data_IF_432213173914
#
_entry.id   IF_432213173914
#
_cell.length_a   1.000
_cell.length_b   1.000
_cell.length_c   1.000
_cell.angle_alpha   90.00
_cell.angle_beta   90.00
_cell.angle_gamma   90.00
#
_symmetry.space_group_name_H-M   'P 1'
#
loop_
_entity.id
_entity.type
_entity.pdbx_description
1 polymer ?
#
# COMPACT_ATOMS: atom_id res chain seq x y z
N UNK A 1 16.78 -11.86 12.77
CA UNK A 1 14.77 -11.73 12.21
C UNK A 1 15.43 -10.75 10.63
N UNK A 2 14.66 -11.42 9.90
CA UNK A 2 14.52 -11.69 8.59
C UNK A 2 14.08 -10.25 7.82
N UNK A 3 15.06 -9.36 7.38
CA UNK A 3 14.52 -8.65 6.64
C UNK A 3 15.08 -8.55 4.50
N UNK A 4 14.23 -7.41 4.35
CA UNK A 4 14.18 -7.41 2.98
C UNK A 4 14.70 -5.98 2.31
N UNK A 5 15.69 -5.45 1.60
CA UNK A 5 16.02 -4.21 1.57
C UNK A 5 15.65 -3.90 0.18
N UNK A 6 15.24 -2.60 -0.33
CA UNK A 6 15.25 -2.47 -1.36
C UNK A 6 15.75 -0.45 -1.31
N UNK A 7 16.60 -0.47 -2.59
CA UNK A 7 17.03 0.34 -3.05
C UNK A 7 16.37 1.74 -2.93
N UNK A 8 16.50 2.66 -2.75
CA UNK A 8 15.09 3.79 -3.43
C UNK A 8 15.78 3.84 -5.25
N UNK A 9 14.57 4.19 -5.71
CA UNK A 9 14.61 4.17 -7.62
C UNK A 9 14.61 6.10 -7.76
N UNK A 10 15.69 6.07 -8.61
CA UNK A 10 16.05 7.44 -8.85
C UNK A 10 14.94 7.88 -10.25
N UNK A 11 14.33 9.07 -9.79
CA UNK A 11 13.70 9.73 -10.77
C UNK A 11 13.79 11.02 -11.10
N UNK A 12 13.38 11.59 -12.07
CA UNK A 12 13.38 13.21 -12.07
C UNK A 12 11.64 13.58 -11.93
N UNK A 13 12.39 14.68 -11.19
CA UNK A 13 10.85 15.37 -11.24
C UNK A 13 11.02 17.07 -11.76
N UNK A 14 9.94 17.17 -12.85
CA UNK A 14 9.96 18.71 -12.88
C UNK A 14 9.96 20.04 -11.75
N UNK A 15 9.42 19.82 -11.00
CA UNK A 15 9.76 21.11 -10.03
C UNK A 15 11.09 20.87 -9.10
N UNK A 16 11.43 20.13 -9.00
CA UNK A 16 12.66 19.67 -8.07
C UNK A 16 13.66 18.97 -8.13
N UNK A 17 13.39 18.57 -9.58
CA UNK A 17 14.97 18.20 -10.06
C UNK A 17 15.03 16.27 -9.79
N UNK A 18 16.38 15.78 -9.33
CA UNK A 18 16.46 14.52 -9.25
C UNK A 18 16.32 14.43 -8.29
N UNK A 19 14.88 13.13 -7.94
CA UNK A 19 14.89 12.73 -6.50
C UNK A 19 14.87 10.93 -6.60
N UNK A 20 14.63 10.66 -5.07
CA UNK A 20 14.95 9.22 -4.96
C UNK A 20 13.67 8.76 -4.29
N UNK A 21 12.48 7.66 -4.88
CA UNK A 21 11.40 7.12 -4.24
C UNK A 21 12.03 6.05 -3.93
N UNK A 22 11.06 5.73 -2.36
CA UNK A 22 10.93 4.53 -1.93
C UNK A 22 10.18 3.37 -2.90
N UNK A 23 11.00 2.49 -2.85
CA UNK A 23 10.31 1.46 -3.77
C UNK A 23 10.26 -0.10 -3.12
N UNK A 24 9.55 -0.69 -3.27
CA UNK A 24 10.09 -2.99 -3.33
C UNK A 24 9.38 -3.17 -3.90
N UNK A 25 10.00 -4.35 -4.45
CA UNK A 25 9.71 -5.63 -5.46
C UNK A 25 8.57 -6.64 -4.64
N UNK A 26 7.42 -6.72 -5.18
CA UNK A 26 6.57 -7.59 -4.94
C UNK A 26 6.23 -8.80 -5.66
N UNK A 27 6.32 -9.81 -5.60
CA UNK A 27 6.04 -11.33 -6.59
C UNK A 27 4.55 -11.75 -6.78
N UNK A 28 3.25 -11.65 -6.87
CA UNK A 28 1.97 -12.08 -6.94
C UNK A 28 2.03 -13.37 -8.35
N UNK A 29 1.25 -14.24 -7.28
CA UNK A 29 0.87 -15.41 -8.32
C UNK A 29 -0.14 -15.09 -9.31
N UNK A 30 0.23 -15.76 -10.70
CA UNK A 30 -0.72 -15.68 -11.35
C UNK A 30 -1.86 -16.49 -11.45
N UNK A 31 -2.82 -16.65 -12.21
CA UNK A 31 -3.94 -17.73 -12.40
C UNK A 31 -3.01 -19.06 -12.73
N UNK A 32 -2.08 -18.91 -13.62
CA UNK A 32 -1.97 -20.20 -13.90
C UNK A 32 -0.38 -20.74 -13.03
N UNK A 33 -0.39 -20.23 -11.45
CA UNK A 33 0.99 -20.22 -10.46
C UNK A 33 2.37 -20.28 -10.61
N UNK A 34 2.15 -19.40 -11.79
CA UNK A 34 3.61 -18.48 -11.86
C UNK A 34 3.62 -17.21 -11.11
N UNK A 35 4.73 -16.90 -10.38
CA UNK A 35 5.04 -15.69 -10.17
C UNK A 35 5.76 -14.47 -11.26
N UNK A 36 4.82 -13.16 -10.71
CA UNK A 36 5.36 -11.90 -11.62
C UNK A 36 5.90 -10.83 -10.83
N UNK A 37 6.76 -10.47 -10.82
CA UNK A 37 7.39 -9.37 -9.94
C UNK A 37 6.95 -8.08 -10.39
N UNK A 38 6.79 -7.28 -9.53
CA UNK A 38 5.95 -5.20 -9.75
C UNK A 38 6.92 -4.76 -8.79
N UNK A 39 7.38 -3.80 -9.44
CA UNK A 39 8.16 -2.84 -8.22
C UNK A 39 7.08 -1.62 -7.93
N UNK A 40 6.88 -1.38 -6.74
CA UNK A 40 5.48 -0.21 -6.57
C UNK A 40 6.35 0.54 -5.74
N UNK A 41 5.75 1.90 -5.63
CA UNK A 41 6.33 2.85 -4.17
C UNK A 41 5.34 2.56 -3.28
N UNK A 42 6.46 2.25 -2.17
CA UNK A 42 5.92 1.79 -0.70
C UNK A 42 5.65 3.00 -0.21
N UNK A 43 4.11 3.30 0.04
CA UNK A 43 3.46 4.39 0.42
C UNK A 43 2.61 4.09 1.42
N UNK A 44 2.93 4.32 2.85
CA UNK A 44 2.80 4.37 3.85
C UNK A 44 1.08 5.39 4.14
N UNK A 45 1.01 6.19 2.90
CA UNK A 45 -0.58 6.70 3.15
C UNK A 45 -1.59 6.07 2.29
N UNK A 46 -1.07 4.89 1.88
CA UNK A 46 -2.13 3.91 0.88
C UNK A 46 -2.56 2.80 1.77
N UNK A 47 -3.98 2.99 1.80
CA UNK A 47 -4.87 1.71 2.32
C UNK A 47 -4.49 0.39 1.62
N UNK A 48 -4.55 0.43 0.50
CA UNK A 48 -4.25 -0.51 -0.02
C UNK A 48 -3.40 -0.58 -1.33
N UNK A 49 -2.79 -1.77 -1.55
CA UNK A 49 -1.63 -2.15 -3.13
C UNK A 49 -2.57 -1.69 -3.81
N UNK A 50 -2.51 -1.03 -5.15
CA UNK A 50 -2.85 0.04 -6.51
C UNK A 50 -2.26 -0.82 -7.51
N UNK A 51 -2.64 -1.19 -8.08
CA UNK A 51 -1.70 -1.64 -9.63
C UNK A 51 -2.93 -1.24 -11.03
N UNK A 52 -2.38 -1.07 -12.16
CA UNK A 52 -3.00 -0.59 -13.13
C UNK A 52 -4.04 -1.83 -13.82
N UNK A 53 -5.13 -1.33 -14.14
CA UNK A 53 -6.07 -2.34 -14.93
C UNK A 53 -4.86 -3.92 -15.95
N UNK A 54 -4.05 -3.33 -16.74
CA UNK A 54 -3.22 -3.89 -17.50
C UNK A 54 -2.10 -5.30 -16.71
N UNK A 55 -1.56 -4.69 -15.75
CA UNK A 55 -1.37 -5.75 -13.97
C UNK A 55 -2.08 -6.97 -14.13
N UNK A 56 -3.98 -6.74 -13.78
CA UNK A 56 -4.23 -8.00 -13.52
C UNK A 56 -4.65 -9.00 -15.04
N UNK A 57 -4.63 -8.39 -16.03
CA UNK A 57 -4.49 -8.83 -17.20
C UNK A 57 -3.10 -9.82 -17.51
N UNK A 58 -2.28 -9.04 -16.95
CA UNK A 58 -1.01 -9.86 -17.26
C UNK A 58 -1.05 -10.93 -16.18
N UNK A 59 -1.84 -11.14 -14.98
CA UNK A 59 -1.60 -11.98 -13.96
C UNK A 59 -2.53 -13.43 -14.42
N UNK A 60 -2.80 -12.95 -15.25
CA UNK A 60 -4.48 -13.99 -16.55
C UNK A 60 -5.91 -14.15 -15.38
N UNK A 61 -6.20 -12.52 -14.49
CA UNK A 61 -7.35 -12.27 -13.96
C UNK A 61 -8.43 -11.41 -14.69
N UNK A 62 -9.56 -11.83 -14.72
CA UNK A 62 -10.61 -10.84 -15.37
C UNK A 62 -10.71 -9.58 -14.38
N UNK A 63 -10.48 -8.63 -14.55
CA UNK A 63 -10.82 -7.17 -13.95
C UNK A 63 -12.00 -7.55 -12.80
N UNK A 64 -13.35 -7.79 -13.34
CA UNK A 64 -14.13 -7.56 -13.27
C UNK A 64 -14.86 -8.88 -12.20
N UNK A 65 -13.75 -9.97 -12.19
CA UNK A 65 -14.17 -10.80 -10.71
C UNK A 65 -13.89 -10.67 -9.58
N UNK A 66 -13.26 -9.67 -9.35
CA UNK A 66 -12.60 -8.84 -8.28
C UNK A 66 -13.87 -8.03 -7.34
N UNK A 67 -13.75 -8.15 -6.28
CA UNK A 67 -15.09 -6.77 -5.57
C UNK A 67 -14.81 -5.81 -6.05
N UNK A 68 -15.94 -5.05 -6.09
CA UNK A 68 -15.66 -3.74 -7.13
C UNK A 68 -15.61 -2.64 -5.44
N UNK A 69 -14.81 -1.42 -6.02
CA UNK A 69 -14.99 -0.13 -4.90
C UNK A 69 -14.12 0.74 -5.36
N UNK A 70 -14.22 1.88 -4.72
CA UNK A 70 -13.13 3.15 -5.04
C UNK A 70 -12.18 3.39 -4.04
N UNK A 71 -11.08 4.03 -4.53
CA UNK A 71 -10.21 4.46 -4.14
C UNK A 71 -9.94 5.90 -4.16
N UNK A 72 -9.73 6.78 -3.12
CA UNK A 72 -9.76 8.22 -3.24
C UNK A 72 -8.30 8.55 -3.16
N UNK A 73 -7.77 9.82 -3.36
CA UNK A 73 -6.71 10.71 -2.94
C UNK A 73 -6.61 11.95 -2.09
N UNK A 74 -5.81 12.39 -2.48
CA UNK A 74 -5.78 14.20 -2.29
C UNK A 74 -6.62 15.34 -2.81
N UNK A 75 -7.11 14.46 -4.44
CA UNK A 75 -7.88 14.96 -5.10
C UNK A 75 -9.37 14.45 -4.44
N UNK A 76 -10.30 15.04 -4.61
CA UNK A 76 -12.02 14.87 -4.74
C UNK A 76 -12.16 13.81 -5.80
N UNK A 77 -11.42 13.02 -6.66
CA UNK A 77 -11.55 11.98 -7.66
C UNK A 77 -11.28 11.06 -6.84
N UNK A 78 -12.56 9.90 -7.35
CA UNK A 78 -12.78 8.27 -6.81
C UNK A 78 -12.02 7.58 -8.24
N UNK A 79 -11.45 6.98 -8.15
CA UNK A 79 -10.86 5.55 -8.85
C UNK A 79 -11.74 4.64 -9.08
N UNK A 80 -11.85 4.27 -9.81
CA UNK A 80 -12.97 2.59 -9.74
C UNK A 80 -11.48 1.08 -9.52
N UNK A 81 -11.87 0.53 -8.60
CA UNK A 81 -11.26 -0.78 -8.38
C UNK A 81 -11.76 -1.87 -8.21
N UNK A 82 -11.32 -3.02 -8.79
CA UNK A 82 -11.64 -4.45 -8.19
C UNK A 82 -10.44 -4.98 -7.37
N UNK A 83 -10.50 -5.41 -6.11
CA UNK A 83 -10.21 -6.22 -4.95
C UNK A 83 -10.24 -7.44 -5.52
N UNK A 84 -8.91 -8.16 -5.61
CA UNK A 84 -8.68 -9.10 -5.33
C UNK A 84 -8.40 -10.01 -4.13
N UNK A 85 -7.87 -11.00 -3.55
CA UNK A 85 -7.46 -11.79 -2.96
C UNK A 85 -6.07 -12.56 -3.67
N UNK A 86 -5.02 -12.16 -3.64
CA UNK A 86 -4.14 -13.38 -4.51
C UNK A 86 -2.37 -13.52 -3.69
N UNK A 87 -2.04 -14.44 -3.90
CA UNK A 87 -0.73 -14.70 -3.04
C UNK A 87 0.32 -14.24 -3.44
N UNK A 88 0.51 -13.59 -2.34
CA UNK A 88 1.54 -12.46 -2.85
C UNK A 88 3.29 -13.11 -2.43
N UNK A 89 4.22 -12.39 -2.41
CA UNK A 89 5.19 -12.88 -1.87
C UNK A 89 6.15 -11.38 -1.95
N UNK A 90 6.86 -11.28 -0.45
CA UNK A 90 7.69 -10.21 -0.49
C UNK A 90 9.14 -10.50 -0.14
N UNK A 91 10.45 -10.67 -1.09
CA UNK A 91 11.52 -11.58 -0.25
C UNK A 91 10.96 -13.16 0.05
N UNK A 92 11.15 -13.94 0.50
CA UNK A 92 10.86 -15.23 0.85
C UNK A 92 9.92 -15.26 1.66
N UNK A 93 9.41 -14.51 1.93
CA UNK A 93 7.50 -14.55 2.89
C UNK A 93 6.80 -14.43 1.68
N UNK A 94 5.91 -15.53 1.82
CA UNK A 94 4.66 -15.56 1.07
C UNK A 94 3.41 -15.63 2.10
N UNK A 95 2.23 -14.47 1.83
CA UNK A 95 1.36 -14.51 1.90
C UNK A 95 0.03 -14.57 0.94
N UNK A 96 -1.46 -14.12 1.83
CA UNK A 96 -2.61 -13.82 0.87
C UNK A 96 -2.98 -12.21 1.26
N UNK A 97 -2.57 -11.20 -0.02
CA UNK A 97 -3.12 -9.86 0.25
C UNK A 97 -3.70 -9.35 -0.95
N UNK A 98 -4.92 -8.58 -0.43
CA UNK A 98 -6.01 -8.06 -0.98
C UNK A 98 -5.03 -6.88 -2.24
N UNK A 99 -5.59 -7.28 -3.86
CA UNK A 99 -4.70 -6.39 -4.59
C UNK A 99 -5.94 -5.47 -4.57
N UNK A 100 -5.80 -4.29 -5.32
CA UNK A 100 -6.91 -3.59 -6.11
C UNK A 100 -6.27 -3.37 -7.32
N UNK A 101 -6.94 -3.28 -8.26
CA UNK A 101 -6.51 -2.94 -9.80
C UNK A 101 -8.22 -2.16 -10.21
N UNK A 102 -7.20 -0.82 -10.78
CA UNK A 102 -7.77 0.29 -11.04
C UNK A 102 -8.34 -0.02 -12.74
N UNK A 103 -9.47 0.06 -12.86
CA UNK A 103 -10.43 0.30 -13.96
C UNK A 103 -9.32 1.46 -15.00
N UNK A 104 -8.28 2.15 -14.94
CA UNK A 104 -7.49 2.56 -15.70
C UNK A 104 -5.96 2.38 -15.63
N UNK A 105 -5.41 2.53 -16.21
CA UNK A 105 -4.05 2.79 -16.87
C UNK A 105 -3.16 4.02 -15.90
N UNK A 106 -4.00 5.23 -15.78
CA UNK A 106 -2.87 6.10 -15.74
C UNK A 106 -3.28 6.17 -14.04
N UNK A 107 -2.45 5.26 -13.05
CA UNK A 107 -2.08 5.64 -12.07
C UNK A 107 -0.96 5.16 -11.61
N UNK A 108 -0.19 5.57 -10.29
CA UNK A 108 1.16 4.96 -10.19
C UNK A 108 1.15 3.58 -9.53
N UNK A 109 1.62 2.48 -9.52
CA UNK A 109 1.61 1.56 -8.68
C UNK A 109 2.36 1.46 -7.25
N UNK A 110 0.95 1.26 -6.39
CA UNK A 110 1.40 1.72 -5.02
C UNK A 110 1.64 0.29 -3.92
N UNK A 111 2.06 -0.05 -3.48
CA UNK A 111 2.50 -0.71 -2.02
C UNK A 111 1.72 -0.19 -0.92
N UNK A 112 0.47 -0.31 -0.50
CA UNK A 112 -0.41 0.15 0.52
C UNK A 112 -0.04 -0.99 1.54
N UNK A 113 -0.56 -0.51 2.67
CA UNK A 113 -0.65 -0.65 4.04
C UNK A 113 -1.35 -2.42 4.42
N UNK A 114 -2.04 -2.11 4.05
CA UNK A 114 -3.42 -3.52 3.97
C UNK A 114 -2.48 -4.79 4.05
N UNK A 115 -2.48 -5.90 4.85
CA UNK A 115 -2.21 -7.11 3.96
C UNK A 115 -0.47 -6.91 3.97
N UNK A 116 -0.35 -6.01 3.62
CA UNK A 116 1.31 -6.48 3.34
C UNK A 116 2.05 -5.63 4.66
N UNK A 117 1.81 -4.39 4.87
CA UNK A 117 2.61 -3.59 6.32
C UNK A 117 1.98 -4.40 7.36
N UNK A 118 1.27 -5.56 7.53
CA UNK A 118 1.11 -6.13 9.00
C UNK A 118 1.76 -7.76 9.21
N UNK A 119 2.38 -7.81 8.18
CA UNK A 119 4.03 -8.75 7.83
C UNK A 119 4.78 -8.03 8.07
N UNK A 120 4.87 -6.72 8.19
CA UNK A 120 6.79 -6.06 8.28
C UNK A 120 6.54 -4.89 9.08
N UNK A 121 7.68 -4.85 9.89
CA UNK A 121 8.41 -2.93 9.90
C UNK A 121 8.84 -2.61 8.73
N UNK A 122 8.15 -1.29 8.22
CA UNK A 122 8.72 -1.05 7.12
C UNK A 122 9.37 0.17 7.71
N UNK A 123 11.20 0.21 7.01
CA UNK A 123 11.75 1.56 7.56
C UNK A 123 12.24 2.33 6.48
N UNK A 124 11.85 3.50 6.35
CA UNK A 124 12.48 4.77 5.32
C UNK A 124 13.72 4.97 5.47
N UNK A 125 15.21 4.65 4.92
CA UNK A 125 16.14 5.64 5.10
C UNK A 125 16.67 6.68 4.18
N UNK A 126 16.07 7.51 4.43
CA UNK A 126 16.97 8.55 3.20
C UNK A 126 17.68 9.38 2.99
N UNK A 127 18.95 8.65 3.87
CA UNK A 127 20.36 8.83 3.41
C UNK A 127 21.57 7.87 2.70
N UNK A 128 20.68 6.33 3.44
CA UNK A 128 21.27 5.57 2.27
C UNK A 128 20.83 4.91 1.30
N UNK A 129 19.12 5.89 0.77
CA UNK A 129 18.24 5.74 -0.03
C UNK A 129 17.63 4.15 -0.38
N UNK A 130 17.38 4.04 0.77
CA UNK A 130 16.61 2.51 1.07
C UNK A 130 15.21 2.25 1.78
N UNK A 131 14.64 1.52 1.44
CA UNK A 131 13.33 0.91 2.66
C UNK A 131 13.61 -0.57 2.87
N UNK A 132 13.79 -0.80 3.68
CA UNK A 132 13.97 -2.28 4.69
C UNK A 132 12.77 -2.75 4.99
N UNK A 133 11.98 -3.68 4.85
CA UNK A 133 10.81 -4.70 5.35
C UNK A 133 11.35 -5.83 6.31
N UNK A 134 11.25 -5.51 7.72
CA UNK A 134 11.62 -6.14 9.00
C UNK A 134 10.41 -7.33 9.12
N UNK A 135 10.44 -8.60 8.72
CA UNK A 135 9.60 -9.36 9.52
C UNK A 135 9.40 -9.02 10.86
N UNK A 136 8.06 -9.32 10.57
CA UNK A 136 7.60 -9.11 13.01
C UNK A 136 6.86 -10.88 12.42
N UNK A 137 7.25 -11.41 13.48
CA UNK A 137 6.40 -12.52 14.19
C UNK A 137 4.63 -11.70 14.50
N UNK A 138 3.57 -12.56 13.85
CA UNK A 138 2.24 -12.20 14.56
C UNK A 138 2.34 -12.15 15.89
N UNK A 139 2.05 -11.36 16.23
CA UNK A 139 1.93 -11.06 17.91
C UNK A 139 0.38 -12.24 17.95
N UNK A 140 0.53 -13.26 19.15
CA UNK A 140 -0.80 -13.26 19.68
C UNK A 140 -1.83 -12.49 20.00
N UNK A 141 -2.92 -12.19 18.87
CA UNK A 141 -3.53 -11.58 18.84
C UNK A 141 -4.24 -10.63 20.30
N UNK A 142 -3.48 -9.71 20.80
CA UNK A 142 -4.10 -9.14 22.22
C UNK A 142 -5.05 -8.29 21.83
N UNK A 143 -6.18 -8.57 22.57
CA UNK A 143 -7.55 -8.44 22.07
C UNK A 143 -7.41 -6.81 22.35
N UNK A 144 -7.63 -6.32 20.62
CA UNK A 144 -7.07 -4.72 20.97
C UNK A 144 -8.60 -4.32 20.83
N UNK A 145 -9.86 -4.73 21.34
CA UNK A 145 -11.34 -4.75 22.07
C UNK A 145 -11.34 -4.18 23.30
N UNK A 146 -10.36 -4.17 23.92
CA UNK A 146 -10.24 -4.02 25.22
C UNK A 146 -9.90 -3.21 25.41
N UNK A 147 -8.72 -2.08 24.99
CA UNK A 147 -8.18 -1.06 25.28
C UNK A 147 -9.02 0.31 25.26
N UNK A 148 -8.97 1.20 26.19
CA UNK A 148 -9.55 2.15 26.23
C UNK A 148 -9.61 3.05 25.08
N UNK A 149 -8.42 3.42 24.53
CA UNK A 149 -7.60 4.07 23.58
C UNK A 149 -8.58 3.65 22.43
N UNK A 150 -8.88 2.76 22.16
CA UNK A 150 -9.98 1.94 20.78
C UNK A 150 -11.18 2.52 21.08
N UNK A 151 -12.04 2.51 22.33
CA UNK A 151 -13.18 3.21 22.52
C UNK A 151 -12.98 4.63 22.18
N UNK A 152 -12.00 5.61 22.70
CA UNK A 152 -11.71 6.81 22.32
C UNK A 152 -11.48 7.19 20.72
N UNK A 153 -10.98 6.41 20.08
CA UNK A 153 -11.02 6.74 18.24
C UNK A 153 -12.17 5.83 17.82
N UNK A 154 -13.17 5.20 18.56
CA UNK A 154 -14.58 5.00 17.89
C UNK A 154 -15.26 6.22 18.08
N UNK A 155 -15.00 7.61 18.75
CA UNK A 155 -15.34 8.33 18.83
C UNK A 155 -14.19 9.72 18.37
N UNK A 156 -13.57 9.88 17.47
CA UNK A 156 -12.67 11.34 17.51
C UNK A 156 -13.28 12.01 17.62
N UNK A 157 -12.02 12.89 18.69
CA UNK A 157 -12.64 14.44 19.02
C UNK A 157 -13.47 15.15 17.69
N UNK A 158 -13.96 15.96 17.58
CA UNK A 158 -14.51 16.93 16.46
C UNK A 158 -13.22 17.99 16.31
N UNK A 159 -12.12 17.66 15.34
CA UNK A 159 -11.11 18.78 14.74
C UNK A 159 -11.59 19.88 13.90
N UNK A 160 -13.10 20.04 14.21
CA UNK A 160 -13.27 21.28 13.57
C UNK A 160 -12.67 22.45 14.37
N UNK A 161 -11.69 23.25 13.67
CA UNK A 161 -11.41 24.59 13.93
C UNK A 161 -11.93 25.34 14.77
N UNK A 162 -12.28 25.75 15.76
CA UNK A 162 -12.79 27.29 15.65
C UNK A 162 -12.36 27.97 14.82
N UNK A 163 -12.52 28.78 13.59
CA UNK A 163 -11.52 29.67 13.57
C UNK A 163 -12.61 30.94 14.14
N UNK A 164 -12.08 31.50 15.10
CA UNK A 164 -12.12 32.77 16.14
C UNK A 164 -12.43 34.19 14.78
N UNK A 165 -13.57 33.92 14.40
CA UNK A 165 -13.86 35.49 13.34
C UNK A 165 -13.76 36.75 13.92
N UNK A 166 -13.41 37.01 15.20
CA UNK A 166 -13.15 38.13 16.25
C UNK A 166 -11.89 38.62 15.67
N UNK A 167 -11.12 38.67 14.76
CA UNK A 167 -9.93 38.99 14.99
C UNK A 167 -9.67 39.66 13.07
N UNK A 168 -10.79 40.17 12.50
CA UNK A 168 -10.11 41.02 11.51
C UNK A 168 -10.68 42.56 11.49
#
# INVERSE_FOLDING_TARGET
MKQYTFPYRREYSTLIGEIYRPVATIYIQTKNKKWIGFTLYADSGADITLLPKSACKGLGYKLKSGKPGYVGGITRGKIKVYVHELNTKLGEETFKARIAFAQTENIPPLLGRTDIFDHFKVCYNNKQKETTFILIKPKKTTQWNKDPLWKALKNPPDWSVETDSSQL
#
